data_IF_534741439600
#
_entry.id   IF_534741439600
#
_cell.length_a   1.000
_cell.length_b   1.000
_cell.length_c   1.000
_cell.angle_alpha   90.00
_cell.angle_beta   90.00
_cell.angle_gamma   90.00
#
_symmetry.space_group_name_H-M   'P 1'
#
loop_
_entity.id
_entity.type
_entity.pdbx_description
1 polymer ?
#
# COMPACT_ATOMS: atom_id res chain seq x y z
N UNK A 1 -20.81 38.21 -1.67
CA UNK A 1 -19.76 39.19 -2.37
C UNK A 1 -18.58 37.93 -1.88
N UNK A 2 -18.11 37.24 -2.81
CA UNK A 2 -17.12 36.80 -2.99
C UNK A 2 -17.03 35.14 -2.70
N UNK A 3 -17.75 34.14 -3.69
CA UNK A 3 -16.52 33.61 -4.89
C UNK A 3 -16.06 32.52 -4.32
N UNK A 4 -15.53 31.45 -5.09
CA UNK A 4 -15.87 30.88 -5.95
C UNK A 4 -15.26 29.27 -6.15
N UNK A 5 -15.54 28.02 -6.25
CA UNK A 5 -15.09 27.23 -7.57
C UNK A 5 -15.79 26.03 -7.37
N UNK A 6 -16.87 25.17 -7.78
CA UNK A 6 -16.61 23.74 -8.41
C UNK A 6 -18.06 23.79 -8.83
N UNK A 7 -18.42 23.69 -10.34
CA UNK A 7 -19.13 23.20 -11.42
C UNK A 7 -18.58 23.63 -12.30
N UNK A 8 -17.75 22.60 -13.17
CA UNK A 8 -17.66 22.01 -14.65
C UNK A 8 -16.98 20.46 -14.57
N UNK A 9 -17.59 19.86 -14.66
CA UNK A 9 -17.12 18.27 -15.73
C UNK A 9 -18.21 18.16 -15.84
N UNK A 10 -18.19 18.40 -17.56
CA UNK A 10 -19.00 17.25 -18.30
C UNK A 10 -18.79 17.97 -19.66
N UNK A 11 -18.14 17.70 -20.80
CA UNK A 11 -18.13 17.64 -22.33
C UNK A 11 -17.50 18.85 -22.78
N UNK A 12 -16.02 18.10 -23.10
CA UNK A 12 -15.92 18.22 -24.75
C UNK A 12 -15.04 17.36 -25.42
N UNK A 13 -15.18 16.54 -25.46
CA UNK A 13 -14.08 16.21 -26.89
C UNK A 13 -14.52 17.07 -28.32
N UNK A 14 -13.42 17.50 -28.55
CA UNK A 14 -13.49 18.30 -30.11
C UNK A 14 -11.82 18.28 -30.39
N UNK A 15 -11.55 17.50 -31.27
CA UNK A 15 -10.52 17.61 -32.44
C UNK A 15 -10.04 18.98 -33.10
N UNK A 16 -8.59 19.04 -33.24
CA UNK A 16 -8.15 20.24 -33.68
C UNK A 16 -7.49 19.65 -35.31
N UNK A 17 -8.60 19.80 -36.05
CA UNK A 17 -7.71 20.05 -37.60
C UNK A 17 -7.00 21.69 -37.60
N UNK A 18 -5.91 21.23 -38.98
CA UNK A 18 -4.90 22.48 -39.02
C UNK A 18 -5.75 23.68 -40.19
N UNK A 19 -5.44 24.06 -39.74
CA UNK A 19 -5.13 25.93 -41.01
C UNK A 19 -4.15 26.27 -41.72
N UNK A 20 -3.96 25.96 -42.80
CA UNK A 20 -3.00 26.70 -43.68
C UNK A 20 -3.75 28.16 -44.09
N UNK A 21 -2.83 28.95 -43.64
CA UNK A 21 -2.99 29.79 -44.86
C UNK A 21 -1.34 30.55 -44.57
N UNK A 22 -1.15 31.17 -46.11
CA UNK A 22 0.41 31.99 -46.40
C UNK A 22 -0.05 33.56 -46.24
N UNK A 23 0.47 34.50 -46.10
CA UNK A 23 0.73 35.80 -47.13
C UNK A 23 1.99 36.51 -46.30
N UNK A 24 2.90 37.01 -47.24
CA UNK A 24 4.14 37.47 -47.18
C UNK A 24 4.11 38.94 -46.96
N UNK A 25 4.92 39.36 -46.16
CA UNK A 25 5.62 40.99 -46.46
C UNK A 25 7.05 41.19 -45.60
N UNK A 26 8.08 41.88 -46.03
CA UNK A 26 9.16 41.70 -45.05
C UNK A 26 9.46 43.13 -44.69
N UNK A 27 10.69 42.88 -43.55
CA UNK A 27 11.24 43.91 -42.86
C UNK A 27 12.25 43.44 -43.10
N UNK A 28 13.24 43.78 -43.28
CA UNK A 28 14.34 43.77 -43.17
C UNK A 28 15.51 44.76 -42.14
N UNK A 29 15.73 44.12 -40.78
CA UNK A 29 16.42 44.70 -39.87
C UNK A 29 17.38 44.16 -39.66
N UNK A 30 18.53 44.59 -40.30
CA UNK A 30 20.17 44.22 -39.98
C UNK A 30 20.54 43.52 -38.41
N UNK A 31 20.85 42.57 -37.68
CA UNK A 31 21.34 42.02 -36.93
C UNK A 31 22.59 41.92 -36.93
N UNK A 32 23.87 42.82 -36.62
CA UNK A 32 24.92 42.88 -36.54
C UNK A 32 25.40 41.43 -35.36
N UNK A 33 26.20 40.78 -36.48
CA UNK A 33 27.30 39.81 -35.63
C UNK A 33 28.27 40.40 -35.28
N UNK A 34 28.25 40.41 -34.00
CA UNK A 34 29.18 40.62 -33.24
C UNK A 34 30.14 39.33 -33.03
N UNK A 35 30.86 38.16 -34.41
CA UNK A 35 31.75 37.15 -34.05
C UNK A 35 32.93 37.69 -32.94
N UNK A 36 32.73 37.52 -31.71
CA UNK A 36 33.57 37.36 -30.78
C UNK A 36 34.51 35.92 -31.07
N UNK A 37 35.72 35.65 -31.94
CA UNK A 37 36.49 34.90 -31.45
C UNK A 37 36.74 34.02 -30.67
N UNK A 38 36.66 32.72 -29.86
CA UNK A 38 36.90 32.40 -28.67
C UNK A 38 38.49 31.76 -29.16
N UNK A 39 39.38 32.36 -28.28
CA UNK A 39 41.05 31.41 -28.45
C UNK A 39 40.83 30.31 -27.88
N UNK A 40 41.28 29.78 -29.23
CA UNK A 40 41.89 28.21 -29.53
C UNK A 40 42.47 27.59 -27.91
N UNK A 41 41.46 27.41 -26.86
CA UNK A 41 42.37 26.46 -26.32
C UNK A 41 42.10 25.39 -26.85
N UNK A 42 43.17 24.68 -26.84
CA UNK A 42 43.38 23.37 -27.31
C UNK A 42 42.52 22.59 -26.24
N UNK A 43 41.48 22.00 -27.27
CA UNK A 43 40.41 21.20 -26.92
C UNK A 43 41.15 19.85 -26.69
N UNK A 44 41.81 19.19 -25.98
CA UNK A 44 42.21 18.17 -25.42
C UNK A 44 40.63 17.69 -25.40
N UNK A 45 39.53 17.43 -26.13
CA UNK A 45 38.26 16.84 -25.68
C UNK A 45 38.73 15.53 -24.75
N UNK A 46 38.49 16.12 -23.74
CA UNK A 46 38.33 15.05 -22.32
C UNK A 46 37.19 14.16 -22.90
N UNK A 47 37.26 13.10 -23.42
CA UNK A 47 36.53 12.11 -23.49
C UNK A 47 35.61 11.76 -22.28
N UNK A 48 34.36 12.23 -21.52
CA UNK A 48 33.62 12.18 -20.64
C UNK A 48 33.61 10.72 -20.80
N UNK A 49 33.59 9.51 -20.55
CA UNK A 49 33.15 8.06 -21.53
C UNK A 49 32.11 8.03 -20.30
N UNK A 50 30.88 8.06 -20.27
CA UNK A 50 29.84 7.72 -19.95
C UNK A 50 29.74 6.49 -19.22
N UNK A 51 29.47 5.98 -18.10
CA UNK A 51 30.00 4.39 -17.82
C UNK A 51 28.61 4.15 -18.31
N UNK A 52 28.92 2.79 -19.04
CA UNK A 52 27.81 1.97 -19.61
C UNK A 52 26.71 1.44 -19.12
N UNK A 53 25.79 0.97 -19.25
CA UNK A 53 24.75 0.19 -18.39
C UNK A 53 24.89 -1.19 -18.49
N UNK A 54 24.67 -1.84 -17.57
CA UNK A 54 24.85 -3.57 -17.28
C UNK A 54 24.39 -3.61 -16.30
N UNK A 55 24.54 -5.21 -16.03
CA UNK A 55 24.17 -5.84 -14.40
C UNK A 55 24.53 -5.05 -13.54
N UNK A 56 23.06 -4.59 -12.82
CA UNK A 56 24.30 -3.71 -11.53
C UNK A 56 24.10 -2.01 -11.92
N UNK A 57 24.28 -1.40 -12.89
CA UNK A 57 24.41 -0.14 -13.20
C UNK A 57 23.01 0.33 -14.27
N UNK A 58 22.05 1.31 -13.61
CA UNK A 58 21.07 1.57 -14.87
C UNK A 58 21.03 3.06 -14.20
N UNK A 59 21.33 4.25 -15.25
CA UNK A 59 21.47 5.65 -14.97
C UNK A 59 19.67 5.93 -14.49
N UNK A 60 18.85 5.28 -14.85
CA UNK A 60 17.10 5.60 -15.01
C UNK A 60 17.50 5.00 -13.26
N UNK A 61 17.55 3.88 -12.64
CA UNK A 61 17.28 3.15 -11.82
C UNK A 61 18.37 4.28 -10.73
N UNK A 62 19.48 4.60 -11.18
CA UNK A 62 20.08 5.25 -10.23
C UNK A 62 18.73 6.62 -9.84
N UNK A 63 18.70 7.30 -10.98
CA UNK A 63 17.83 8.57 -10.62
C UNK A 63 16.47 8.37 -9.69
N UNK A 64 15.60 7.47 -10.10
CA UNK A 64 14.47 6.88 -9.51
C UNK A 64 14.78 6.63 -7.85
N UNK A 65 16.12 6.19 -7.79
CA UNK A 65 16.55 5.90 -5.87
C UNK A 65 16.58 6.87 -5.55
N UNK A 66 17.53 8.20 -5.98
CA UNK A 66 18.33 9.54 -5.67
C UNK A 66 17.32 10.20 -5.39
N UNK A 67 15.80 10.35 -6.09
CA UNK A 67 14.81 10.95 -5.81
C UNK A 67 13.72 10.11 -4.59
N UNK A 68 14.34 8.83 -3.99
CA UNK A 68 13.93 8.77 -2.35
C UNK A 68 14.67 8.63 -1.55
N UNK A 69 16.03 9.57 -2.16
CA UNK A 69 17.07 9.60 -1.41
C UNK A 69 18.31 8.98 -0.96
N UNK A 70 17.83 7.77 -1.92
CA UNK A 70 19.29 6.99 -1.66
C UNK A 70 20.12 7.06 -2.68
N UNK A 71 21.47 7.52 -3.06
CA UNK A 71 22.65 7.84 -3.54
C UNK A 71 23.71 6.55 -3.69
N UNK A 72 23.39 5.58 -4.80
CA UNK A 72 24.11 4.46 -5.01
C UNK A 72 25.12 4.45 -5.30
N UNK A 73 26.35 4.00 -4.33
CA UNK A 73 27.87 4.09 -4.51
C UNK A 73 28.55 3.31 -5.87
N UNK A 74 28.11 2.13 -5.71
CA UNK A 74 28.19 0.82 -6.70
C UNK A 74 27.39 0.39 -7.51
N UNK A 75 26.33 -0.84 -7.24
CA UNK A 75 25.55 -1.13 -7.66
C UNK A 75 24.24 -1.51 -7.24
N UNK A 76 23.14 -1.14 -8.11
CA UNK A 76 21.77 -1.21 -8.20
C UNK A 76 21.33 -2.32 -8.83
N UNK A 77 20.67 -3.47 -7.90
CA UNK A 77 20.15 -4.28 -8.80
C UNK A 77 18.42 -4.20 -8.75
N UNK A 78 18.09 -4.42 -9.85
CA UNK A 78 16.31 -4.43 -10.16
C UNK A 78 16.07 -5.67 -10.21
N UNK A 79 14.92 -6.20 -9.79
CA UNK A 79 14.06 -7.29 -9.72
C UNK A 79 14.58 -8.61 -10.29
N UNK A 80 15.53 -8.89 -8.91
CA UNK A 80 16.34 -10.06 -9.40
C UNK A 80 15.88 -11.49 -9.69
N UNK A 81 15.68 -12.54 -9.81
CA UNK A 81 15.10 -13.54 -9.30
C UNK A 81 15.72 -14.10 -8.41
N UNK A 82 14.79 -15.61 -7.50
CA UNK A 82 15.21 -16.14 -6.34
C UNK A 82 16.21 -16.76 -6.48
N UNK A 83 16.64 -17.08 -7.76
CA UNK A 83 17.74 -17.99 -8.15
C UNK A 83 19.00 -17.02 -8.06
N UNK A 84 18.84 -15.73 -8.82
CA UNK A 84 20.10 -14.69 -8.89
C UNK A 84 19.88 -13.96 -7.48
N UNK A 85 19.32 -13.81 -6.62
CA UNK A 85 19.14 -13.64 -5.44
C UNK A 85 20.20 -14.49 -4.05
N UNK A 86 20.09 -15.80 -4.42
CA UNK A 86 20.02 -16.61 -3.60
C UNK A 86 21.93 -17.25 -4.11
N UNK A 87 22.39 -16.47 -5.19
CA UNK A 87 23.88 -16.46 -5.78
C UNK A 87 24.28 -15.28 -4.92
N UNK A 88 23.72 -14.09 -4.68
CA UNK A 88 23.91 -12.72 -4.24
C UNK A 88 23.85 -13.20 -2.86
N UNK A 89 23.62 -14.61 -1.56
CA UNK A 89 23.56 -15.00 -0.76
C UNK A 89 21.84 -14.77 0.08
N UNK A 90 21.24 -14.46 -0.63
CA UNK A 90 19.60 -14.75 -0.22
C UNK A 90 19.31 -16.15 0.58
N UNK A 91 19.08 -16.37 1.89
CA UNK A 91 18.84 -17.34 2.28
C UNK A 91 17.32 -17.14 3.25
N UNK A 92 16.76 -18.59 3.38
CA UNK A 92 15.21 -18.16 3.65
C UNK A 92 15.38 -18.23 5.21
N UNK A 93 14.85 -17.23 5.79
CA UNK A 93 14.79 -16.79 7.20
C UNK A 93 13.59 -17.33 7.99
N UNK A 94 13.83 -17.67 9.35
CA UNK A 94 13.12 -17.87 10.14
C UNK A 94 11.84 -16.79 10.07
N UNK A 95 10.08 -17.31 10.22
CA UNK A 95 9.60 -16.31 10.44
C UNK A 95 9.64 -15.72 11.87
N UNK A 96 9.48 -14.42 11.90
CA UNK A 96 9.34 -13.51 13.18
C UNK A 96 8.12 -13.05 13.28
N UNK A 97 7.40 -12.76 14.43
CA UNK A 97 6.06 -12.36 14.89
C UNK A 97 6.03 -11.47 16.33
N UNK A 98 4.87 -10.39 16.73
CA UNK A 98 5.39 -9.35 17.24
C UNK A 98 6.50 -8.58 17.38
N UNK A 99 6.87 -8.11 16.14
CA UNK A 99 7.39 -6.83 16.20
C UNK A 99 7.28 -5.84 16.38
N UNK A 100 7.76 -4.86 17.31
CA UNK A 100 7.22 -3.48 17.56
C UNK A 100 6.48 -2.78 16.02
N UNK A 101 5.41 -2.16 15.77
CA UNK A 101 4.72 -1.73 14.53
C UNK A 101 3.96 -0.19 14.98
N UNK A 102 4.73 0.60 14.19
CA UNK A 102 4.69 2.26 14.74
C UNK A 102 3.79 2.73 13.20
N UNK A 103 2.52 2.86 13.39
CA UNK A 103 2.00 3.58 12.11
C UNK A 103 1.73 5.16 12.59
N UNK A 104 1.94 5.94 11.53
CA UNK A 104 1.79 7.28 11.32
C UNK A 104 0.53 7.27 10.41
N UNK A 105 -0.47 8.52 10.80
CA UNK A 105 -1.77 8.48 9.79
C UNK A 105 -2.88 7.53 9.96
N UNK A 106 -2.67 6.59 11.20
CA UNK A 106 -3.77 5.83 11.32
C UNK A 106 -5.34 6.47 11.91
N UNK A 107 -6.42 6.41 11.86
CA UNK A 107 -7.77 6.94 12.12
C UNK A 107 -8.12 5.73 13.37
N UNK A 108 -7.68 4.97 13.00
CA UNK A 108 -8.02 3.64 14.22
C UNK A 108 -6.56 3.10 15.19
N UNK A 109 -6.75 3.56 16.30
CA UNK A 109 -6.08 3.35 17.61
C UNK A 109 -5.80 1.73 17.82
N UNK A 110 -4.49 1.30 17.59
CA UNK A 110 -3.62 0.24 17.80
C UNK A 110 -2.03 -0.36 17.44
N UNK A 111 -2.02 0.36 16.32
CA UNK A 111 -0.50 0.88 16.78
C UNK A 111 0.33 2.14 17.04
N UNK A 112 1.09 1.73 17.64
CA UNK A 112 2.16 3.15 18.43
C UNK A 112 2.03 3.82 17.44
N UNK A 113 1.81 5.18 17.69
CA UNK A 113 2.09 6.47 16.72
C UNK A 113 3.10 7.34 17.09
N UNK A 114 3.94 7.33 15.71
CA UNK A 114 5.32 7.43 15.59
C UNK A 114 5.29 8.88 14.92
N UNK A 115 5.53 10.42 15.35
CA UNK A 115 5.90 11.67 15.37
C UNK A 115 6.37 11.98 13.40
N UNK A 116 5.55 12.84 12.43
CA UNK A 116 6.38 13.85 11.61
C UNK A 116 8.11 13.52 11.40
N UNK A 117 8.29 14.07 12.67
CA UNK A 117 9.55 14.43 12.84
C UNK A 117 10.72 13.14 13.07
N UNK A 118 10.07 12.07 14.22
CA UNK A 118 10.86 10.94 14.64
C UNK A 118 10.83 10.01 12.82
N UNK A 119 9.37 10.56 12.04
CA UNK A 119 9.96 9.22 11.06
C UNK A 119 10.73 9.72 9.93
N UNK A 120 10.66 11.04 9.55
CA UNK A 120 11.66 11.76 9.07
C UNK A 120 12.95 11.68 8.85
N UNK A 121 13.60 11.43 10.86
CA UNK A 121 14.74 11.58 11.13
C UNK A 121 15.38 9.85 10.96
N UNK A 122 14.66 8.95 11.14
CA UNK A 122 14.36 8.01 10.89
C UNK A 122 14.92 7.23 9.64
N UNK A 123 13.46 7.86 8.16
CA UNK A 123 13.74 7.60 7.13
C UNK A 123 15.31 8.39 6.36
N UNK A 124 15.93 9.46 7.36
CA UNK A 124 17.15 10.29 6.73
C UNK A 124 18.08 9.05 7.00
N UNK A 125 18.27 8.69 8.63
CA UNK A 125 19.01 7.52 9.21
C UNK A 125 19.43 6.12 8.12
N UNK A 126 17.87 5.54 7.97
CA UNK A 126 17.62 4.53 6.83
C UNK A 126 18.63 4.81 5.49
N UNK A 127 18.24 5.96 5.08
CA UNK A 127 18.63 6.25 3.42
C UNK A 127 20.12 6.73 3.65
N UNK A 128 21.13 6.99 4.27
CA UNK A 128 22.18 7.50 4.46
C UNK A 128 22.69 6.15 5.20
N UNK A 129 22.09 4.91 5.36
CA UNK A 129 22.48 3.58 5.57
C UNK A 129 22.36 2.75 4.65
N UNK A 130 21.58 3.33 3.65
CA UNK A 130 21.27 1.75 2.62
C UNK A 130 22.49 2.52 1.28
N UNK A 131 22.78 4.12 1.11
CA UNK A 131 23.46 4.56 0.55
C UNK A 131 25.05 4.44 0.52
N UNK A 132 25.67 3.99 1.84
CA UNK A 132 26.61 3.01 2.68
C UNK A 132 26.90 1.86 1.74
N UNK A 133 25.86 1.40 1.71
CA UNK A 133 26.11 -0.29 1.26
C UNK A 133 26.28 -0.31 -0.41
N UNK A 134 27.26 -1.09 -0.45
CA UNK A 134 28.12 -1.21 -1.91
C UNK A 134 26.80 -1.73 -2.92
N UNK A 135 26.39 -2.75 -2.56
CA UNK A 135 24.98 -3.60 -3.17
C UNK A 135 23.59 -3.13 -2.78
N UNK A 136 23.18 -2.29 -3.66
CA UNK A 136 21.43 -1.96 -2.90
C UNK A 136 20.29 -3.34 -4.02
N UNK A 137 19.56 -3.59 -3.54
CA UNK A 137 18.32 -4.67 -4.31
C UNK A 137 17.14 -4.00 -3.98
N UNK A 138 16.28 -3.65 -5.48
CA UNK A 138 15.17 -2.92 -5.66
C UNK A 138 14.38 -4.34 -5.76
N UNK A 139 12.87 -4.17 -5.32
CA UNK A 139 12.03 -5.14 -5.74
C UNK A 139 10.75 -4.21 -6.01
N UNK A 140 10.38 -4.21 -7.70
CA UNK A 140 8.66 -3.34 -7.58
C UNK A 140 7.49 -4.73 -8.01
N UNK A 141 6.61 -4.29 -6.81
CA UNK A 141 5.85 -5.64 -7.09
C UNK A 141 4.53 -4.08 -6.71
N UNK A 142 3.28 -4.87 -6.32
CA UNK A 142 2.14 -4.25 -6.21
C UNK A 142 0.96 -5.36 -5.09
N UNK A 143 0.32 -4.29 -4.42
CA UNK A 143 -0.51 -4.61 -3.60
C UNK A 143 -1.88 -4.78 -4.29
N UNK A 144 -2.70 -6.13 -4.38
CA UNK A 144 -3.89 -6.19 -5.08
C UNK A 144 -3.25 -6.68 -6.55
N UNK A 145 -3.78 -7.71 -7.28
CA UNK A 145 -3.96 -7.88 -8.56
C UNK A 145 -4.33 -7.73 -9.38
N UNK A 146 -5.24 -6.32 -9.63
CA UNK A 146 -5.96 -5.62 -10.51
C UNK A 146 -4.99 -4.35 -10.95
N UNK A 147 -4.81 -4.49 -11.91
CA UNK A 147 -4.13 -3.31 -12.50
C UNK A 147 -5.08 -1.73 -12.47
N UNK A 148 -5.92 -1.72 -12.32
CA UNK A 148 -7.24 -0.79 -12.23
C UNK A 148 -6.96 0.07 -10.87
N UNK A 149 -7.04 -0.85 -9.33
CA UNK A 149 -6.75 -0.57 -8.87
C UNK A 149 -4.92 -0.63 -7.68
N UNK A 150 -4.77 -1.55 -8.27
CA UNK A 150 -3.75 -1.82 -7.57
C UNK A 150 -2.72 -0.58 -6.69
N UNK A 151 -2.31 -0.72 -5.53
CA UNK A 151 -1.31 0.42 -5.18
C UNK A 151 0.28 -0.31 -5.17
N UNK A 152 1.02 -0.09 -6.31
CA UNK A 152 2.58 0.15 -6.73
C UNK A 152 3.60 0.06 -5.54
N UNK A 153 4.73 -0.92 -5.53
CA UNK A 153 5.50 -1.03 -4.46
C UNK A 153 6.79 -1.29 -5.00
N UNK A 154 7.59 -0.40 -3.95
CA UNK A 154 9.35 -0.26 -4.70
C UNK A 154 9.56 -0.84 -3.29
N UNK A 155 10.36 -1.54 -3.08
CA UNK A 155 11.48 -2.44 -1.98
C UNK A 155 12.50 -1.57 -2.51
N UNK A 156 13.43 -1.55 -1.41
CA UNK A 156 14.52 -1.47 -1.08
C UNK A 156 15.46 -1.77 -0.48
N UNK A 157 16.46 -2.40 -0.15
CA UNK A 157 17.21 -2.86 0.92
C UNK A 157 18.36 -3.23 0.54
N UNK A 158 19.25 -2.97 1.77
CA UNK A 158 20.63 -3.52 1.58
C UNK A 158 20.80 -4.78 1.57
N UNK A 159 19.53 -6.09 1.31
CA UNK A 159 20.04 -7.43 1.75
C UNK A 159 19.26 -7.98 0.89
N UNK A 160 19.55 -9.08 -0.25
CA UNK A 160 19.28 -10.00 -0.95
C UNK A 160 17.77 -11.43 -0.26
N UNK A 161 18.23 -11.23 1.01
CA UNK A 161 17.27 -12.13 1.99
C UNK A 161 15.85 -11.41 2.02
N UNK A 162 16.14 -9.92 2.59
CA UNK A 162 14.76 -9.47 2.89
C UNK A 162 13.98 -8.94 1.36
N UNK A 163 14.76 -8.90 0.11
CA UNK A 163 13.84 -8.73 -1.27
C UNK A 163 12.91 -10.47 -1.84
N UNK A 164 14.12 -11.39 -1.57
CA UNK A 164 13.32 -12.49 -1.47
C UNK A 164 12.45 -12.99 -0.65
N UNK A 165 12.12 -12.45 0.43
CA UNK A 165 11.25 -12.73 1.73
C UNK A 165 10.18 -11.43 1.20
N UNK A 166 10.26 -10.36 0.81
CA UNK A 166 8.91 -9.36 0.23
C UNK A 166 8.53 -9.98 -1.03
N UNK A 167 9.30 -10.61 -1.85
CA UNK A 167 8.99 -10.89 -3.05
C UNK A 167 7.71 -11.93 -3.07
N UNK A 168 7.51 -12.63 -1.94
CA UNK A 168 6.64 -14.34 -1.46
C UNK A 168 4.82 -13.11 -1.53
N UNK A 169 4.83 -12.14 -0.26
CA UNK A 169 4.16 -10.92 -0.15
C UNK A 169 3.69 -10.15 -1.51
N UNK A 170 4.70 -9.54 -2.14
CA UNK A 170 3.90 -8.91 -3.34
C UNK A 170 3.62 -9.19 -4.52
N UNK A 171 2.34 -9.10 -5.22
CA UNK A 171 2.65 -9.42 -6.49
C UNK A 171 3.31 -9.12 -7.75
N UNK A 172 3.93 -10.23 -8.31
CA UNK A 172 4.98 -9.04 -9.87
C UNK A 172 4.07 -8.65 -10.53
N UNK A 173 4.90 -7.64 -11.10
CA UNK A 173 4.29 -6.13 -12.11
C UNK A 173 5.01 -6.66 -13.14
N UNK A 174 4.27 -6.40 -14.77
CA UNK A 174 4.96 -6.49 -15.69
C UNK A 174 6.27 -4.91 -15.73
N UNK A 175 7.66 -5.53 -16.33
CA UNK A 175 8.82 -4.91 -16.39
C UNK A 175 8.18 -3.70 -17.15
N UNK A 176 8.55 -2.66 -16.29
CA UNK A 176 8.35 -0.89 -16.63
C UNK A 176 9.31 -0.19 -17.16
N UNK A 177 9.49 0.51 -17.74
CA UNK A 177 10.56 1.43 -17.97
C UNK A 177 10.82 2.49 -16.29
N UNK A 178 12.10 2.49 -16.20
CA UNK A 178 11.95 3.02 -14.64
C UNK A 178 12.30 4.29 -14.71
N UNK A 179 12.05 5.12 -15.99
CA UNK A 179 11.67 6.73 -16.64
C UNK A 179 10.28 7.22 -15.79
N UNK A 180 9.57 6.30 -16.21
CA UNK A 180 8.53 6.83 -15.89
C UNK A 180 7.56 6.09 -14.58
N UNK A 181 8.55 5.30 -13.77
CA UNK A 181 7.92 4.74 -12.78
C UNK A 181 7.36 5.52 -11.20
N UNK A 182 6.62 6.25 -11.07
CA UNK A 182 6.59 7.14 -9.85
C UNK A 182 5.71 6.00 -9.20
N UNK A 183 6.17 4.88 -8.42
CA UNK A 183 5.72 4.08 -7.34
C UNK A 183 5.00 4.63 -6.39
N UNK A 184 4.11 4.90 -5.78
CA UNK A 184 3.44 5.64 -4.65
C UNK A 184 4.46 5.23 -3.30
N UNK A 185 3.87 3.71 -3.34
CA UNK A 185 4.44 3.18 -2.03
C UNK A 185 5.94 2.61 -2.28
N UNK A 186 6.66 3.14 -1.36
CA UNK A 186 8.08 3.03 -1.12
C UNK A 186 8.71 2.24 0.16
N UNK A 187 9.13 0.56 0.18
CA UNK A 187 9.19 0.11 1.51
C UNK A 187 10.89 0.16 1.80
N UNK A 188 11.58 0.97 2.38
CA UNK A 188 13.04 1.02 3.03
C UNK A 188 13.25 -0.24 3.80
N UNK A 189 14.46 -0.92 3.20
CA UNK A 189 14.78 -2.48 4.51
C UNK A 189 16.12 -1.92 4.53
N UNK A 190 16.56 -1.78 5.70
CA UNK A 190 17.52 -1.98 6.73
C UNK A 190 18.17 -2.94 7.74
N UNK A 191 18.65 -3.94 6.95
CA UNK A 191 18.68 -5.12 7.73
C UNK A 191 20.35 -4.81 8.53
N UNK A 192 21.30 -4.26 8.35
CA UNK A 192 22.02 -3.99 8.76
C UNK A 192 22.42 -3.22 9.54
N UNK A 193 21.42 -2.14 9.64
CA UNK A 193 21.59 -0.69 10.33
C UNK A 193 21.15 -0.83 12.15
N UNK A 194 22.28 -0.17 12.48
CA UNK A 194 22.51 -0.23 14.19
C UNK A 194 20.79 -0.10 14.82
N UNK A 195 21.17 -1.15 15.74
CA UNK A 195 20.09 -1.56 16.64
C UNK A 195 19.41 -0.27 17.41
N UNK A 196 20.72 0.59 17.95
CA UNK A 196 20.18 1.73 18.64
C UNK A 196 19.79 2.39 17.80
N UNK A 197 19.17 2.34 16.73
CA UNK A 197 18.56 3.62 15.53
C UNK A 197 17.17 4.16 16.23
N UNK A 198 16.49 3.21 16.75
CA UNK A 198 15.23 3.14 17.61
C UNK A 198 14.88 4.12 18.23
N UNK A 199 16.52 4.18 19.25
CA UNK A 199 16.41 5.15 20.46
C UNK A 199 17.27 6.38 20.07
N UNK A 200 17.94 6.66 19.23
CA UNK A 200 17.90 8.13 18.58
C UNK A 200 17.04 8.47 18.12
N UNK A 201 15.94 8.12 17.80
CA UNK A 201 14.78 8.40 17.40
C UNK A 201 13.74 8.89 18.55
N UNK A 202 14.25 8.16 19.64
CA UNK A 202 12.97 7.63 20.57
C UNK A 202 12.00 7.27 20.70
N UNK A 203 11.95 5.99 19.67
CA UNK A 203 10.99 5.03 19.77
C UNK A 203 11.13 3.86 20.89
N UNK A 204 11.81 3.76 21.78
CA UNK A 204 11.98 3.46 23.02
C UNK A 204 12.84 2.41 22.90
N UNK A 205 13.73 2.01 24.01
CA UNK A 205 14.80 1.07 24.33
C UNK A 205 15.06 -0.78 24.21
N UNK A 206 14.23 -1.26 23.52
CA UNK A 206 14.24 -2.94 23.58
C UNK A 206 13.78 -3.09 22.10
N UNK A 207 14.59 -2.56 20.96
CA UNK A 207 14.39 -2.90 19.60
C UNK A 207 14.91 -3.87 19.34
N UNK A 208 15.84 -4.82 20.06
CA UNK A 208 17.09 -5.40 20.11
C UNK A 208 16.96 -6.67 18.54
N UNK A 209 15.46 -6.89 18.22
CA UNK A 209 15.55 -7.93 16.82
C UNK A 209 14.83 -6.97 15.41
N UNK A 210 14.64 -5.75 15.76
CA UNK A 210 14.27 -4.55 15.04
C UNK A 210 12.79 -4.44 14.74
N UNK A 211 12.08 -3.56 13.96
CA UNK A 211 10.71 -2.44 13.91
C UNK A 211 10.41 -2.73 12.78
N UNK A 212 8.88 -2.14 12.72
CA UNK A 212 8.14 -1.85 11.54
C UNK A 212 7.80 -0.13 12.18
N UNK A 213 8.36 0.03 11.05
CA UNK A 213 7.73 1.76 10.75
C UNK A 213 7.02 2.52 9.49
N UNK A 214 5.86 2.89 9.54
CA UNK A 214 5.29 3.23 8.77
C UNK A 214 4.60 4.43 8.34
N UNK A 215 4.48 5.49 7.61
CA UNK A 215 3.90 6.75 7.17
C UNK A 215 2.81 6.48 6.25
N UNK A 216 1.63 6.79 6.57
CA UNK A 216 0.47 6.34 5.37
C UNK A 216 0.71 7.73 4.73
N UNK A 217 0.72 9.47 4.81
CA UNK A 217 0.76 10.57 3.87
C UNK A 217 1.80 10.38 3.16
N UNK A 218 3.17 9.89 3.64
CA UNK A 218 4.05 9.76 2.90
C UNK A 218 4.40 8.72 2.30
N UNK A 219 3.17 7.29 2.70
CA UNK A 219 3.26 5.53 1.45
C UNK A 219 4.47 5.40 1.67
N UNK A 220 5.17 5.20 2.67
CA UNK A 220 6.36 4.87 3.17
C UNK A 220 6.68 4.11 4.15
N UNK A 221 7.09 2.89 3.94
CA UNK A 221 6.87 1.74 5.34
C UNK A 221 8.97 1.48 4.97
N UNK A 222 9.31 1.79 6.84
CA UNK A 222 10.67 1.84 7.04
C UNK A 222 11.00 -0.13 7.84
N UNK A 223 11.23 -1.05 7.39
CA UNK A 223 12.14 -2.01 8.17
C UNK A 223 13.18 -1.93 8.83
N UNK A 224 13.40 -2.13 9.74
CA UNK A 224 14.98 -2.16 10.37
C UNK A 224 15.27 -3.13 11.11
N UNK A 225 16.59 -3.76 11.00
CA UNK A 225 16.98 -5.38 11.59
C UNK A 225 16.26 -6.13 10.96
N UNK A 226 15.91 -7.31 11.82
CA UNK A 226 15.24 -8.62 11.02
C UNK A 226 13.53 -8.28 11.05
N UNK A 227 12.97 -7.06 10.70
CA UNK A 227 11.59 -6.60 10.78
C UNK A 227 10.94 -7.33 9.17
N UNK A 228 11.78 -7.24 8.48
CA UNK A 228 11.66 -7.67 7.43
C UNK A 228 11.06 -9.75 7.34
N UNK A 229 11.11 -10.59 8.36
CA UNK A 229 10.99 -11.95 8.85
C UNK A 229 9.50 -11.71 9.34
N UNK A 230 8.86 -10.66 9.90
CA UNK A 230 7.54 -10.08 10.41
C UNK A 230 6.77 -10.12 9.23
N UNK A 231 6.39 -11.58 8.43
CA UNK A 231 5.35 -11.18 7.68
C UNK A 231 3.63 -10.83 7.80
N UNK A 232 3.24 -10.45 9.35
CA UNK A 232 2.32 -10.39 9.86
C UNK A 232 1.92 -8.95 9.97
N UNK A 233 3.51 -8.26 10.39
CA UNK A 233 3.22 -7.05 10.74
C UNK A 233 3.51 -6.40 9.58
N UNK A 234 4.30 -7.03 8.57
CA UNK A 234 4.42 -6.05 6.92
C UNK A 234 3.39 -6.03 6.32
N UNK A 235 2.38 -7.05 6.26
CA UNK A 235 0.92 -6.95 5.58
C UNK A 235 -0.15 -6.29 6.15
N UNK A 236 -0.17 -5.80 7.69
CA UNK A 236 -0.98 -5.31 8.48
C UNK A 236 -0.35 -3.82 7.63
N UNK A 237 0.78 -3.35 8.09
CA UNK A 237 1.50 -2.10 7.97
C UNK A 237 1.72 -1.38 6.26
N UNK A 238 1.45 -2.23 5.26
CA UNK A 238 1.29 -2.60 3.74
C UNK A 238 -0.64 -2.19 3.64
N UNK A 239 -0.91 -3.10 3.96
CA UNK A 239 -2.76 -3.14 4.01
C UNK A 239 -3.11 -1.69 4.47
N UNK A 240 -2.59 -1.30 5.50
CA UNK A 240 -2.55 0.46 6.27
C UNK A 240 -2.17 1.03 5.04
N UNK A 241 -0.99 0.84 4.57
CA UNK A 241 -0.39 2.05 3.28
C UNK A 241 -0.79 2.48 2.06
N UNK A 242 -1.33 1.09 1.75
CA UNK A 242 -2.37 0.74 0.50
C UNK A 242 -4.00 0.75 0.72
N UNK A 243 -4.44 0.85 1.80
CA UNK A 243 -5.91 1.35 1.31
C UNK A 243 -6.01 2.64 1.00
N UNK A 244 -5.42 4.01 0.95
CA UNK A 244 -5.93 5.18 0.57
C UNK A 244 -5.86 4.99 -1.26
N UNK A 245 -4.42 3.98 -1.57
CA UNK A 245 -4.02 4.32 -2.65
C UNK A 245 -5.15 3.38 -3.44
N UNK A 246 -5.74 2.27 -3.19
CA UNK A 246 -6.49 1.70 -3.65
C UNK A 246 -7.95 2.24 -3.91
N UNK A 247 -8.61 3.35 -2.71
CA UNK A 247 -9.74 3.88 -2.77
C UNK A 247 -9.63 5.03 -3.49
N UNK A 248 -8.69 5.59 -3.51
CA UNK A 248 -8.25 6.90 -4.78
C UNK A 248 -8.73 6.25 -5.92
N UNK A 249 -8.43 4.86 -6.64
CA UNK A 249 -8.66 4.26 -7.70
C UNK A 249 -9.76 3.53 -7.68
N UNK A 250 -10.55 4.08 -6.93
CA UNK A 250 -11.87 3.02 -6.41
C UNK A 250 -11.96 2.15 -6.84
N UNK A 251 -10.65 1.38 -5.99
CA UNK A 251 -11.13 -0.41 -5.34
C UNK A 251 -11.27 0.41 -3.49
N UNK A 252 -12.18 -1.18 -3.23
CA UNK A 252 -12.89 -1.08 -1.76
C UNK A 252 -11.67 -2.00 -1.20
N UNK A 253 -10.67 -1.64 0.29
CA UNK A 253 -9.91 -1.95 0.84
C UNK A 253 -10.90 -3.07 1.66
N UNK A 254 -11.06 -4.59 1.68
CA UNK A 254 -11.92 -4.94 2.60
C UNK A 254 -11.00 -6.13 3.26
N UNK A 255 -10.68 -6.10 4.19
CA UNK A 255 -10.17 -6.91 5.50
C UNK A 255 -11.12 -8.03 5.86
N UNK A 256 -10.44 -9.37 5.66
CA UNK A 256 -11.46 -10.74 5.68
C UNK A 256 -10.74 -11.41 6.83
N UNK A 257 -11.59 -11.76 7.95
CA UNK A 257 -11.58 -12.17 8.94
C UNK A 257 -12.60 -13.58 9.00
N UNK A 258 -12.48 -14.36 9.38
CA UNK A 258 -13.15 -15.80 9.59
C UNK A 258 -13.46 -15.48 10.73
N UNK A 259 -14.95 -15.42 10.67
CA UNK A 259 -15.79 -16.09 12.30
C UNK A 259 -16.39 -15.16 12.85
N UNK A 260 -17.95 -16.22 12.88
CA UNK A 260 -19.43 -15.85 13.88
C UNK A 260 -20.54 -15.07 13.43
N UNK A 261 -21.23 -15.83 14.06
CA UNK A 261 -23.26 -15.44 13.77
C UNK A 261 -23.74 -15.89 12.29
N UNK A 262 -24.77 -16.66 12.33
CA UNK A 262 -25.72 -18.02 12.28
C UNK A 262 -25.35 -18.78 11.08
N UNK A 263 -25.42 -20.20 11.13
CA UNK A 263 -24.92 -21.21 10.17
C UNK A 263 -24.76 -20.73 8.69
N UNK A 264 -25.36 -20.62 8.12
CA UNK A 264 -25.07 -19.49 6.83
C UNK A 264 -27.05 -18.56 7.00
N UNK A 265 -26.33 -17.35 6.44
CA UNK A 265 -27.51 -16.40 6.43
C UNK A 265 -27.61 -15.56 5.11
N UNK A 266 -28.43 -15.24 4.43
CA UNK A 266 -28.39 -14.25 2.81
C UNK A 266 -28.44 -12.44 3.97
N UNK A 267 -27.64 -11.70 3.48
CA UNK A 267 -27.89 -10.60 4.22
C UNK A 267 -28.79 -9.80 2.77
N UNK A 268 -29.39 -8.43 3.20
CA UNK A 268 -29.32 -7.83 2.32
C UNK A 268 -28.25 -6.96 2.54
N UNK A 269 -27.60 -5.94 1.16
CA UNK A 269 -27.03 -5.01 0.83
C UNK A 269 -26.68 -4.26 2.53
N UNK A 270 -27.76 -3.41 3.29
CA UNK A 270 -27.75 -2.90 4.03
C UNK A 270 -27.49 -3.39 5.78
N UNK A 271 -27.91 -4.92 5.99
CA UNK A 271 -27.45 -5.85 6.88
C UNK A 271 -25.78 -5.85 6.02
N UNK A 272 -25.49 -6.15 5.31
CA UNK A 272 -23.92 -7.04 4.96
C UNK A 272 -23.49 -5.49 5.65
N UNK A 273 -23.57 -4.32 4.81
CA UNK A 273 -22.74 -3.12 5.64
C UNK A 273 -22.76 -2.89 7.15
N UNK A 274 -23.38 -3.26 7.70
CA UNK A 274 -24.49 -2.99 9.39
C UNK A 274 -23.32 -3.86 10.14
N UNK A 275 -23.32 -5.49 9.67
CA UNK A 275 -22.50 -6.40 10.08
C UNK A 275 -20.68 -6.19 9.93
N UNK A 276 -20.51 -5.93 8.64
CA UNK A 276 -19.16 -5.32 8.33
C UNK A 276 -18.56 -4.21 9.56
N UNK A 277 -19.60 -2.78 9.53
CA UNK A 277 -18.93 -1.73 10.39
C UNK A 277 -19.06 -2.78 11.59
N UNK A 278 -19.67 -3.01 12.48
CA UNK A 278 -19.55 -3.54 13.43
C UNK A 278 -18.55 -4.85 13.84
N UNK A 279 -18.23 -5.57 12.36
CA UNK A 279 -16.72 -6.30 12.78
C UNK A 279 -16.87 -7.76 13.62
N UNK A 280 -18.27 -8.10 14.12
CA UNK A 280 -18.46 -9.50 15.04
C UNK A 280 -17.88 -10.61 15.13
N UNK A 281 -17.01 -10.91 15.95
CA UNK A 281 -16.02 -11.47 15.68
C UNK A 281 -15.47 -12.77 17.16
N UNK A 282 -16.23 -13.81 17.57
CA UNK A 282 -15.60 -14.58 18.32
C UNK A 282 -16.03 -13.87 20.12
N UNK A 283 -17.44 -13.75 20.07
CA UNK A 283 -17.84 -12.77 20.98
C UNK A 283 -17.26 -10.85 21.41
N UNK A 284 -16.48 -10.51 20.38
CA UNK A 284 -15.99 -9.07 20.52
C UNK A 284 -16.12 -8.54 19.21
N UNK A 285 -15.82 -7.00 18.99
CA UNK A 285 -15.98 -6.02 17.96
C UNK A 285 -15.23 -5.73 17.46
N UNK A 286 -14.57 -5.98 15.89
CA UNK A 286 -13.87 -5.60 15.80
C UNK A 286 -14.22 -5.15 13.72
N UNK A 287 -14.38 -3.64 14.09
CA UNK A 287 -15.30 -2.99 13.14
C UNK A 287 -14.24 -3.49 11.41
N UNK A 288 -15.02 -3.61 10.80
CA UNK A 288 -14.40 -3.80 9.19
C UNK A 288 -13.54 -4.96 9.55
N UNK A 289 -13.73 -6.15 10.60
CA UNK A 289 -12.97 -7.17 10.54
C UNK A 289 -11.35 -6.94 10.23
N UNK A 290 -10.80 -5.52 10.76
CA UNK A 290 -9.32 -5.29 10.47
C UNK A 290 -8.94 -5.01 12.40
N UNK A 291 -7.98 -5.74 12.91
CA UNK A 291 -7.61 -5.25 14.34
C UNK A 291 -6.65 -4.21 14.00
N UNK A 292 -6.08 -3.87 12.51
CA UNK A 292 -5.04 -2.80 12.72
C UNK A 292 -5.90 -1.32 12.77
N UNK A 293 -4.73 -0.49 12.34
CA UNK A 293 -5.01 0.75 11.88
C UNK A 293 -5.46 1.26 10.73
N UNK A 294 -6.64 2.00 10.58
CA UNK A 294 -7.61 1.88 9.08
C UNK A 294 -7.45 3.34 8.80
N UNK A 295 -6.79 4.03 7.07
CA UNK A 295 -6.47 5.40 6.94
C UNK A 295 -7.74 5.83 6.34
N UNK A 296 -8.78 5.09 6.73
CA UNK A 296 -9.95 5.43 5.70
C UNK A 296 -11.12 5.53 6.69
N UNK A 297 -11.94 6.53 6.55
CA UNK A 297 -13.13 6.30 8.17
C UNK A 297 -13.77 4.42 7.69
N UNK A 298 -14.63 4.30 8.97
CA UNK A 298 -14.97 3.21 9.12
C UNK A 298 -16.69 3.06 8.48
N UNK A 299 -17.23 4.87 8.45
CA UNK A 299 -18.27 4.26 7.86
C UNK A 299 -18.81 4.92 6.41
N UNK A 300 -17.82 5.57 6.16
CA UNK A 300 -17.26 5.84 4.46
C UNK A 300 -17.31 4.35 3.99
N UNK A 301 -16.23 3.56 4.42
CA UNK A 301 -15.65 1.99 4.50
C UNK A 301 -16.93 1.66 4.01
N UNK A 302 -18.29 1.45 4.86
CA UNK A 302 -19.20 0.44 4.71
C UNK A 302 -20.39 1.27 3.91
N UNK A 303 -20.57 2.53 3.70
CA UNK A 303 -21.44 2.77 2.71
C UNK A 303 -21.11 2.33 0.88
N UNK A 304 -19.39 2.57 0.94
CA UNK A 304 -18.56 2.07 0.13
C UNK A 304 -19.19 0.99 -0.59
N UNK A 305 -19.44 -0.37 0.35
CA UNK A 305 -19.39 -1.82 0.38
C UNK A 305 -20.76 -1.80 0.20
N UNK A 306 -21.55 -0.80 0.49
CA UNK A 306 -23.22 -1.17 0.26
C UNK A 306 -23.62 -0.89 -1.27
N UNK A 307 -22.84 0.31 -1.77
CA UNK A 307 -23.25 0.81 -3.04
C UNK A 307 -22.83 0.00 -3.69
N UNK A 308 -21.06 -0.84 -3.68
CA UNK A 308 -20.71 -1.75 -4.86
C UNK A 308 -21.53 -2.79 -4.71
N UNK A 309 -22.19 -3.97 -3.17
CA UNK A 309 -22.75 -4.78 -3.11
C UNK A 309 -24.31 -4.53 -4.21
N UNK A 310 -24.59 -3.58 -4.12
CA UNK A 310 -25.94 -3.03 -4.74
C UNK A 310 -25.60 -2.67 -6.47
N UNK A 311 -24.69 -2.13 -6.31
CA UNK A 311 -24.55 -2.05 -7.94
C UNK A 311 -23.99 -2.76 -8.89
N UNK A 312 -23.82 -4.26 -8.31
CA UNK A 312 -23.31 -5.27 -8.80
C UNK A 312 -24.05 -6.90 -8.66
N UNK A 313 -25.01 -6.38 -7.90
CA UNK A 313 -25.98 -7.58 -7.05
C UNK A 313 -25.40 -8.48 -6.47
N UNK A 314 -24.12 -8.42 -5.45
CA UNK A 314 -23.68 -9.95 -5.33
C UNK A 314 -24.21 -9.65 -4.01
N UNK A 315 -24.50 -10.87 -3.76
CA UNK A 315 -24.90 -11.48 -3.11
C UNK A 315 -23.75 -11.39 -1.69
N UNK A 316 -24.62 -11.48 -0.40
CA UNK A 316 -23.36 -11.03 0.77
C UNK A 316 -24.37 -12.27 1.47
N UNK A 317 -23.37 -13.10 2.20
CA UNK A 317 -23.70 -13.60 3.38
C UNK A 317 -22.91 -14.03 4.88
N UNK A 318 -23.67 -14.03 5.50
CA UNK A 318 -23.14 -14.20 7.04
C UNK A 318 -22.85 -15.21 7.47
N UNK A 319 -21.78 -15.94 7.38
CA UNK A 319 -21.46 -17.93 7.79
C UNK A 319 -21.21 -17.99 9.50
N UNK A 320 -21.64 -18.91 9.99
CA UNK A 320 -21.15 -19.37 11.12
C UNK A 320 -19.70 -20.22 10.72
N UNK A 321 -19.03 -20.39 11.34
CA UNK A 321 -17.97 -21.50 11.06
C UNK A 321 -17.70 -22.33 12.43
N UNK A 322 -18.50 -22.20 13.58
CA UNK A 322 -18.61 -22.56 14.85
C UNK A 322 -19.98 -22.77 15.38
N UNK A 323 -20.55 -23.95 14.87
CA UNK A 323 -21.38 -24.64 15.76
C UNK A 323 -21.26 -25.16 16.84
N UNK A 324 -21.36 -24.07 17.78
CA UNK A 324 -20.76 -24.53 19.75
C UNK A 324 -19.51 -25.18 19.65
N UNK A 325 -19.60 -26.33 20.43
CA UNK A 325 -18.25 -26.94 20.65
C UNK A 325 -17.61 -27.75 19.63
N UNK A 326 -18.03 -27.97 18.77
CA UNK A 326 -17.39 -29.04 17.37
C UNK A 326 -17.03 -27.44 15.84
N UNK A 327 -15.82 -27.53 16.07
CA UNK A 327 -15.18 -26.96 14.90
C UNK A 327 -15.55 -27.36 13.21
N UNK A 328 -16.46 -26.93 12.77
CA UNK A 328 -16.88 -26.71 11.26
C UNK A 328 -15.57 -27.72 10.60
N UNK A 329 -15.65 -28.96 10.01
CA UNK A 329 -14.13 -29.16 9.32
C UNK A 329 -14.22 -28.71 8.25
N UNK A 330 -13.41 -28.29 7.26
CA UNK A 330 -12.98 -27.30 6.19
C UNK A 330 -13.78 -28.00 4.96
N UNK A 331 -13.81 -28.97 5.09
CA UNK A 331 -14.72 -30.02 4.15
C UNK A 331 -16.51 -30.00 4.66
N UNK A 332 -16.67 -29.58 5.59
CA UNK A 332 -17.92 -29.27 5.90
C UNK A 332 -17.97 -27.80 5.71
N UNK A 333 -17.37 -26.86 5.55
CA UNK A 333 -17.22 -25.21 5.06
C UNK A 333 -17.49 -25.31 3.39
N UNK A 334 -17.04 -25.91 2.71
CA UNK A 334 -16.73 -26.30 1.19
C UNK A 334 -18.06 -26.62 1.01
N UNK A 335 -18.83 -27.46 1.51
CA UNK A 335 -20.34 -28.28 1.37
C UNK A 335 -21.15 -27.34 1.76
N UNK A 336 -20.60 -26.25 2.59
CA UNK A 336 -21.94 -25.07 3.28
C UNK A 336 -22.01 -24.22 2.35
N UNK A 337 -20.42 -23.56 1.63
CA UNK A 337 -20.04 -22.69 0.55
C UNK A 337 -21.05 -23.27 -0.50
N UNK A 338 -20.87 -24.32 -1.07
CA UNK A 338 -21.27 -24.98 -2.22
C UNK A 338 -22.85 -25.18 -2.40
N UNK A 339 -23.40 -24.92 -1.23
CA UNK A 339 -24.22 -25.13 -0.45
C UNK A 339 -25.25 -23.62 -0.89
N UNK A 340 -24.54 -22.88 -0.10
CA UNK A 340 -24.99 -21.38 -0.28
C UNK A 340 -24.87 -20.85 -1.88
N UNK A 341 -23.85 -21.59 -2.70
CA UNK A 341 -24.00 -20.77 -4.07
C UNK A 341 -25.14 -21.73 -4.88
N UNK A 342 -25.68 -22.79 -4.43
CA UNK A 342 -26.65 -23.48 -5.24
C UNK A 342 -28.52 -23.67 -4.30
N UNK A 343 -27.91 -23.15 -3.56
CA UNK A 343 -29.91 -22.95 -2.57
C UNK A 343 -30.29 -21.63 -2.34
N UNK A 344 -31.68 -21.06 -2.02
CA UNK A 344 -32.33 -20.41 -1.86
C UNK A 344 -32.17 -20.14 -0.10
N UNK A 345 -30.67 -20.11 0.56
CA UNK A 345 -30.50 -19.73 1.73
C UNK A 345 -31.63 -19.19 1.92
N UNK A 346 -32.08 -18.98 3.17
CA UNK A 346 -33.34 -18.32 4.18
C UNK A 346 -32.41 -17.08 4.33
N UNK A 347 -33.38 -15.78 4.25
CA UNK A 347 -33.13 -14.35 4.59
C UNK A 347 -32.16 -14.41 5.66
N UNK A 348 -31.49 -13.51 6.82
CA UNK A 348 -31.30 -13.22 7.80
C UNK A 348 -32.70 -13.01 8.61
N UNK A 349 -32.94 -13.80 9.73
CA UNK A 349 -33.56 -13.60 10.80
C UNK A 349 -32.94 -13.46 12.24
N UNK A 350 -33.49 -12.37 12.69
CA UNK A 350 -32.49 -12.02 14.01
C UNK A 350 -33.20 -13.01 15.08
N UNK A 351 -32.42 -14.13 14.92
CA UNK A 351 -33.02 -15.17 16.64
C UNK A 351 -32.70 -14.74 17.68
N UNK A 352 -33.04 -13.58 18.58
CA UNK A 352 -32.99 -13.39 19.56
C UNK A 352 -32.33 -11.83 20.63
N UNK A 353 -33.26 -11.32 20.81
CA UNK A 353 -33.01 -9.85 20.91
C UNK A 353 -31.35 -9.63 21.94
N UNK A 354 -30.79 -10.66 22.75
CA UNK A 354 -29.71 -9.85 23.46
C UNK A 354 -28.62 -10.03 22.43
N UNK A 355 -28.27 -10.10 21.19
CA UNK A 355 -27.20 -10.34 20.48
C UNK A 355 -27.26 -8.72 19.59
N UNK A 356 -28.88 -8.86 19.18
CA UNK A 356 -28.90 -7.36 18.07
C UNK A 356 -29.00 -6.26 19.38
N UNK A 357 -28.99 -6.02 20.56
CA UNK A 357 -28.98 -5.39 21.63
C UNK A 357 -27.19 -5.19 21.52
N UNK A 358 -26.90 -5.91 21.72
CA UNK A 358 -25.25 -5.54 22.05
C UNK A 358 -24.44 -5.30 20.29
N UNK A 359 -25.17 -5.44 19.16
CA UNK A 359 -24.80 -4.55 18.04
C UNK A 359 -24.98 -3.22 18.32
N UNK A 360 -26.20 -2.76 18.58
CA UNK A 360 -26.86 -1.81 18.76
C UNK A 360 -26.44 -0.79 19.67
N UNK A 361 -26.01 -1.24 20.83
CA UNK A 361 -24.88 -0.49 21.60
C UNK A 361 -23.58 -0.30 21.51
N UNK A 362 -22.94 -1.36 20.63
CA UNK A 362 -21.56 -1.45 20.23
C UNK A 362 -21.84 -0.08 19.07
N UNK A 363 -22.62 0.29 18.16
CA UNK A 363 -22.40 1.20 17.23
C UNK A 363 -22.57 2.11 17.48
N UNK A 364 -24.24 2.36 18.13
CA UNK A 364 -24.38 3.82 19.11
C UNK A 364 -23.21 4.45 19.64
N UNK A 365 -22.61 3.62 20.40
CA UNK A 365 -21.61 4.56 21.17
C UNK A 365 -20.51 4.73 20.55
N UNK A 366 -20.38 4.08 19.14
CA UNK A 366 -18.90 4.75 18.14
C UNK A 366 -19.76 5.54 17.18
N UNK A 367 -20.65 5.38 16.74
CA UNK A 367 -21.10 5.99 15.44
C UNK A 367 -22.39 6.95 15.79
N UNK A 368 -22.23 8.67 15.84
CA UNK A 368 -23.49 9.41 16.29
C UNK A 368 -24.51 9.09 15.20
N UNK A 369 -24.76 9.00 14.09
CA UNK A 369 -25.57 8.95 13.30
C UNK A 369 -25.48 7.56 12.46
N UNK A 370 -25.94 6.79 12.36
CA UNK A 370 -26.37 5.30 11.19
C UNK A 370 -27.28 5.62 9.87
N UNK A 371 -26.78 5.63 8.72
CA UNK A 371 -27.58 5.14 7.76
C UNK A 371 -29.20 4.58 7.94
N UNK A 372 -30.30 4.85 7.90
CA UNK A 372 -31.52 3.80 8.18
C UNK A 372 -31.54 2.59 7.61
N UNK A 373 -30.88 2.35 6.63
CA UNK A 373 -30.44 1.26 5.79
C UNK A 373 -29.66 0.26 6.41
N UNK A 374 -29.00 0.55 7.35
CA UNK A 374 -28.13 -0.18 7.86
C UNK A 374 -28.66 -0.68 8.78
N UNK A 375 -29.47 -1.78 8.91
CA UNK A 375 -30.29 -2.80 9.90
C UNK A 375 -29.48 -3.50 9.69
N UNK A 376 -30.03 -4.32 11.54
CA UNK A 376 -29.38 -5.73 11.91
C UNK A 376 -30.41 -7.20 11.12
#
# INVERSE_FOLDING_TARGET
MRNLVLKCLLQSSRSFTRPSSSRSSPFLLSSRWYSVSAPRANEEAETVVFPREGPGFSHGLQWALAAKGILVKENAFRNLESSELQQKGANIVDSLSGLPVYVRGSIVGGASEISKSQFGKLLKQVSNHISSISDVFVHDGAIGSSPKCDAKVRVISDSPSAVLSLSNVLWKTPTRAVSHDSCPLTVYVATSISPGVGDTVGLGAKMSKGFIAADIERSSLILCGKAFSDTNGIKEALASLSGPIISSRGGLPLSGSSGSIPSASKLSPGQAAYHFLAGYQNGKFLPAYSKGSSSIDLLELAMALRSKLQENQIPSFLINVNEGEKSVTGKDLVKLVESTLSKNIPQFEAKGGKLQGKYKSFLSGKFQDLPKEFSF
#
